data_IF_716596863340
#
_entry.id   IF_716596863340
#
_cell.length_a   1.000
_cell.length_b   1.000
_cell.length_c   1.000
_cell.angle_alpha   90.00
_cell.angle_beta   90.00
_cell.angle_gamma   90.00
#
_symmetry.space_group_name_H-M   'P 1'
#
loop_
_entity.id
_entity.type
_entity.pdbx_description
1 polymer ?
#
# COMPACT_ATOMS: atom_id res chain seq x y z
N UNK A 1 -3.02 1.06 -4.53
CA UNK A 1 -2.34 2.30 -3.86
C UNK A 1 -1.23 1.67 -2.85
N UNK A 2 -0.84 0.04 -3.12
CA UNK A 2 0.49 -0.42 -2.13
C UNK A 2 0.85 -1.37 -3.10
N UNK A 3 2.37 -1.18 -3.84
CA UNK A 3 2.68 -2.04 -5.34
C UNK A 3 4.02 -2.15 -5.91
N UNK A 4 4.96 -2.79 -5.47
CA UNK A 4 6.05 -3.66 -6.60
C UNK A 4 6.18 -3.40 -7.68
N UNK A 5 5.50 -2.69 -8.83
CA UNK A 5 5.29 -2.73 -9.90
C UNK A 5 6.49 -2.38 -10.68
N UNK A 6 7.50 -1.64 -10.42
CA UNK A 6 8.65 -0.91 -11.24
C UNK A 6 9.84 -1.87 -10.98
N UNK A 7 9.99 -1.64 -12.44
CA UNK A 7 11.63 -3.10 -12.60
C UNK A 7 12.55 -2.80 -12.09
N UNK A 8 13.18 -3.24 -11.23
CA UNK A 8 15.21 -3.13 -10.79
C UNK A 8 15.10 -2.15 -9.36
N UNK A 9 13.70 -1.66 -9.53
CA UNK A 9 14.01 -0.95 -8.05
C UNK A 9 13.96 -1.86 -7.10
N UNK A 10 12.97 -2.67 -6.22
CA UNK A 10 13.47 -3.52 -5.37
C UNK A 10 13.29 -4.67 -5.70
N UNK A 11 12.94 -5.75 -5.06
CA UNK A 11 12.23 -7.31 -4.88
C UNK A 11 10.94 -7.69 -5.88
N UNK A 12 10.38 -6.26 -5.96
CA UNK A 12 9.37 -6.45 -6.85
C UNK A 12 9.52 -7.14 -8.28
N UNK A 13 8.72 -6.23 -9.61
CA UNK A 13 8.68 -6.37 -10.58
C UNK A 13 10.64 -7.32 -11.30
N UNK A 14 10.82 -7.65 -11.61
CA UNK A 14 12.36 -8.23 -12.22
C UNK A 14 12.71 -7.48 -13.33
N UNK A 15 12.31 -7.39 -14.03
CA UNK A 15 12.30 -6.56 -15.60
C UNK A 15 10.60 -6.03 -16.40
N UNK A 16 10.81 -5.17 -17.20
CA UNK A 16 9.63 -4.63 -18.54
C UNK A 16 8.42 -5.29 -18.48
N UNK A 17 9.01 -6.88 -18.48
CA UNK A 17 7.93 -7.61 -19.43
C UNK A 17 7.14 -7.73 -18.09
N UNK A 18 7.84 -8.73 -16.76
CA UNK A 18 6.76 -8.65 -15.39
C UNK A 18 6.07 -7.60 -15.28
N UNK A 19 6.78 -6.26 -14.79
CA UNK A 19 6.32 -5.18 -14.49
C UNK A 19 4.69 -5.18 -15.48
N UNK A 20 4.53 -4.84 -16.94
CA UNK A 20 3.74 -4.47 -17.61
C UNK A 20 2.95 -5.90 -17.25
N UNK A 21 2.85 -6.94 -17.45
CA UNK A 21 2.07 -7.80 -17.08
C UNK A 21 1.11 -7.99 -15.83
N UNK A 22 2.01 -7.39 -14.32
CA UNK A 22 1.76 -6.77 -13.38
C UNK A 22 0.30 -5.71 -13.90
N UNK A 23 0.63 -4.80 -14.09
CA UNK A 23 -0.31 -3.51 -14.73
C UNK A 23 -1.28 -4.35 -15.28
N UNK A 24 -1.42 -4.93 -16.92
CA UNK A 24 -2.22 -5.11 -17.96
C UNK A 24 -3.22 -6.21 -16.97
N UNK A 25 -2.60 -7.23 -15.67
CA UNK A 25 -3.41 -7.63 -14.92
C UNK A 25 -4.29 -7.17 -14.24
N UNK A 26 -3.38 -6.05 -13.78
CA UNK A 26 -4.34 -5.12 -12.85
C UNK A 26 -5.46 -4.24 -13.50
N UNK A 27 -5.30 -3.92 -14.42
CA UNK A 27 -6.41 -3.07 -15.41
C UNK A 27 -7.47 -4.34 -15.82
N UNK A 28 -7.33 -5.24 -16.51
CA UNK A 28 -8.27 -6.57 -16.16
C UNK A 28 -9.26 -6.26 -15.38
N UNK A 29 -8.70 -6.09 -14.14
CA UNK A 29 -9.49 -6.15 -12.76
C UNK A 29 -10.26 -4.55 -12.78
N UNK A 30 -10.18 -3.66 -13.52
CA UNK A 30 -11.05 -2.38 -13.60
C UNK A 30 -10.06 -1.43 -12.44
N UNK A 31 -8.57 -1.53 -12.52
CA UNK A 31 -8.01 -0.82 -11.92
C UNK A 31 -7.40 0.00 -12.78
N UNK A 32 -7.99 1.26 -12.41
CA UNK A 32 -7.40 2.42 -13.80
C UNK A 32 -6.20 3.46 -12.89
N UNK A 33 -6.03 3.53 -11.66
CA UNK A 33 -4.88 3.92 -11.33
C UNK A 33 -3.89 2.93 -10.32
N UNK A 34 -2.64 3.38 -10.57
CA UNK A 34 -1.91 2.73 -9.16
C UNK A 34 -0.78 3.80 -8.62
N UNK A 35 -0.21 3.91 -7.16
CA UNK A 35 0.76 3.79 -6.75
C UNK A 35 1.60 3.15 -6.56
N UNK A 36 3.06 3.41 -7.38
CA UNK A 36 3.81 3.05 -7.42
C UNK A 36 5.03 2.96 -5.91
N UNK A 37 5.07 2.46 -4.70
CA UNK A 37 5.55 2.27 -3.55
C UNK A 37 6.46 1.02 -3.12
N UNK A 38 8.12 1.13 -4.10
CA UNK A 38 8.97 0.39 -4.22
C UNK A 38 9.31 0.39 -2.69
N UNK A 39 10.14 -0.45 -2.30
CA UNK A 39 10.99 -0.03 -0.55
C UNK A 39 11.77 1.04 -0.41
N UNK A 40 11.70 1.77 0.46
CA UNK A 40 12.91 2.53 1.33
C UNK A 40 13.52 1.40 2.55
N UNK A 41 14.50 1.35 2.25
CA UNK A 41 15.01 0.53 3.71
C UNK A 41 16.10 1.86 4.08
N UNK A 42 16.76 1.69 5.27
CA UNK A 42 16.95 3.07 5.80
C UNK A 42 18.53 2.39 5.79
N UNK A 43 19.27 1.32 5.65
CA UNK A 43 20.51 0.61 5.56
C UNK A 43 20.92 0.02 4.14
N UNK A 44 20.16 0.13 3.08
CA UNK A 44 20.47 -0.16 1.46
C UNK A 44 20.06 0.76 0.89
N UNK A 45 21.61 1.32 -0.15
CA UNK A 45 21.33 2.49 -1.30
C UNK A 45 20.00 1.88 -2.20
N UNK A 46 19.02 2.84 -2.14
CA UNK A 46 17.89 2.47 -2.81
C UNK A 46 18.00 3.19 -4.27
N UNK A 47 17.49 3.63 -4.86
CA UNK A 47 16.41 3.81 -6.25
C UNK A 47 16.59 5.83 -6.12
N UNK A 48 16.39 6.71 -6.59
CA UNK A 48 15.96 7.74 -6.08
C UNK A 48 14.84 8.24 -6.48
N UNK A 49 14.94 8.81 -5.55
CA UNK A 49 12.81 9.75 -6.23
C UNK A 49 13.03 10.24 -7.76
N UNK A 50 13.97 10.71 -8.30
CA UNK A 50 14.07 11.17 -9.33
C UNK A 50 13.52 9.46 -10.36
N UNK A 51 14.30 8.89 -10.26
CA UNK A 51 14.49 7.68 -11.11
C UNK A 51 12.91 6.68 -10.91
N UNK A 52 12.30 6.62 -9.52
CA UNK A 52 11.07 6.54 -9.38
C UNK A 52 10.34 7.10 -10.03
N UNK A 53 10.20 8.30 -10.50
CA UNK A 53 9.37 9.31 -11.00
C UNK A 53 9.47 8.90 -12.61
N UNK A 54 10.46 8.76 -13.07
CA UNK A 54 10.85 8.73 -14.72
C UNK A 54 10.22 7.27 -14.57
N UNK A 55 10.36 6.03 -14.04
CA UNK A 55 9.73 4.27 -14.15
C UNK A 55 8.74 4.34 -14.16
N UNK A 56 7.85 5.63 -13.42
CA UNK A 56 6.26 5.73 -13.59
C UNK A 56 5.74 6.35 -14.82
N UNK A 57 6.52 7.25 -15.18
CA UNK A 57 6.26 8.00 -16.22
C UNK A 57 6.38 6.86 -17.72
N UNK A 58 7.49 5.81 -17.66
CA UNK A 58 8.00 5.06 -19.07
C UNK A 58 7.17 4.07 -18.44
N UNK A 59 6.52 3.45 -17.43
CA UNK A 59 5.64 2.44 -17.07
C UNK A 59 4.28 2.63 -17.70
N UNK A 60 3.58 4.20 -17.61
CA UNK A 60 3.02 4.64 -18.33
C UNK A 60 2.51 4.58 -20.36
N UNK A 61 3.70 4.82 -20.47
CA UNK A 61 4.06 5.22 -21.89
C UNK A 61 4.14 4.18 -22.27
N UNK A 62 4.61 3.03 -21.84
CA UNK A 62 5.37 1.46 -22.23
C UNK A 62 3.51 1.05 -22.10
N UNK A 63 2.99 0.93 -20.95
CA UNK A 63 1.30 0.48 -21.01
C UNK A 63 0.84 0.84 -21.93
N UNK A 64 0.82 1.92 -22.25
CA UNK A 64 -0.45 2.39 -23.64
C UNK A 64 0.12 2.08 -24.83
N UNK A 65 1.26 2.32 -25.36
CA UNK A 65 1.94 1.77 -26.16
C UNK A 65 1.91 0.56 -26.74
N UNK A 66 2.04 -0.56 -25.73
CA UNK A 66 2.55 -2.35 -25.78
C UNK A 66 1.23 -2.39 -25.70
N UNK A 67 -0.04 -2.02 -25.04
CA UNK A 67 -1.10 -2.72 -25.12
C UNK A 67 -2.18 -2.28 -24.89
N UNK A 68 -2.34 -0.74 -25.14
CA UNK A 68 -3.24 0.26 -25.94
C UNK A 68 -4.14 0.66 -24.31
N UNK A 69 -3.94 0.01 -23.28
CA UNK A 69 -4.27 0.55 -21.84
C UNK A 69 -3.75 1.83 -21.11
N UNK A 70 -4.59 2.74 -21.17
CA UNK A 70 -4.43 4.09 -20.39
C UNK A 70 -4.62 3.49 -18.92
N UNK A 71 -3.37 3.77 -17.95
CA UNK A 71 -3.45 3.69 -16.88
C UNK A 71 -3.17 4.59 -15.95
N UNK A 72 -3.10 5.58 -15.02
CA UNK A 72 -2.29 6.57 -14.50
C UNK A 72 -1.36 5.82 -13.23
N UNK A 73 -0.02 5.77 -13.07
CA UNK A 73 1.19 5.29 -12.26
C UNK A 73 1.37 6.69 -11.46
N UNK A 74 1.28 6.73 -10.17
CA UNK A 74 1.95 7.72 -9.65
C UNK A 74 2.92 7.31 -8.92
N UNK A 75 3.85 7.99 -8.49
CA UNK A 75 4.91 7.70 -7.19
C UNK A 75 4.69 7.64 -6.28
N UNK A 76 5.66 6.63 -5.16
CA UNK A 76 5.56 6.47 -3.59
C UNK A 76 6.93 6.06 -3.67
N UNK A 77 6.66 5.44 -1.71
CA UNK A 77 7.73 4.73 -1.34
C UNK A 77 6.77 3.90 -0.15
N UNK A 78 7.02 2.48 0.04
CA UNK A 78 6.72 2.09 1.26
C UNK A 78 8.25 2.11 2.03
N UNK A 79 8.05 3.13 3.00
CA UNK A 79 9.05 3.74 3.86
C UNK A 79 9.60 2.61 5.01
N UNK A 80 10.62 1.94 5.25
CA UNK A 80 10.50 1.25 6.55
C UNK A 80 10.85 2.71 7.48
N UNK A 81 9.97 2.54 8.38
CA UNK A 81 10.16 3.11 9.86
C UNK A 81 11.11 3.67 10.25
N UNK A 82 11.79 5.01 10.29
CA UNK A 82 13.37 4.94 11.24
C UNK A 82 13.27 6.65 12.16
N UNK A 83 13.71 6.88 12.85
CA UNK A 83 13.92 8.49 13.28
C UNK A 83 14.38 9.26 12.36
N UNK A 84 14.45 8.64 10.79
CA UNK A 84 15.03 9.79 9.94
C UNK A 84 14.27 9.90 9.11
N UNK A 85 13.26 9.24 9.17
CA UNK A 85 12.06 9.23 7.96
C UNK A 85 11.39 10.34 7.70
N UNK A 86 11.04 11.60 8.69
CA UNK A 86 10.58 12.22 8.82
C UNK A 86 11.33 13.66 7.91
N UNK A 87 12.85 13.34 8.14
CA UNK A 87 13.97 14.15 7.40
C UNK A 87 13.89 13.60 6.08
N UNK A 88 14.05 12.58 5.43
CA UNK A 88 13.88 12.15 4.39
C UNK A 88 12.64 12.46 3.87
N UNK A 89 11.62 12.54 3.96
CA UNK A 89 10.34 13.09 3.98
C UNK A 89 10.52 14.64 3.49
N UNK A 90 11.27 15.31 4.59
CA UNK A 90 11.40 16.62 4.15
C UNK A 90 12.17 17.35 3.22
N UNK A 91 12.97 16.40 2.92
CA UNK A 91 14.65 16.90 2.06
C UNK A 91 14.17 15.97 0.53
N UNK A 92 12.68 15.41 0.26
CA UNK A 92 12.31 14.73 -0.73
C UNK A 92 13.13 13.63 -0.97
N UNK A 93 14.33 12.97 0.01
CA UNK A 93 15.27 11.58 -0.77
C UNK A 93 13.81 10.48 -0.52
N UNK A 94 12.71 10.55 -0.06
CA UNK A 94 11.87 9.67 -0.14
C UNK A 94 10.10 10.13 -0.18
N UNK A 95 9.85 9.18 -1.06
CA UNK A 95 8.26 10.30 -1.41
C UNK A 95 6.75 9.42 -0.72
N UNK A 96 6.24 10.55 -0.29
CA UNK A 96 5.17 10.31 -0.57
C UNK A 96 4.10 9.69 -1.28
N UNK A 97 2.77 9.23 -0.62
CA UNK A 97 1.77 8.44 -1.84
C UNK A 97 1.72 9.91 -3.05
N UNK A 98 1.78 9.63 -4.35
CA UNK A 98 1.40 10.51 -4.77
C UNK A 98 1.63 12.43 -5.12
N UNK A 99 2.49 12.50 -4.25
CA UNK A 99 3.24 14.00 -3.78
C UNK A 99 1.97 14.75 -2.70
N UNK A 100 1.45 13.74 -2.08
CA UNK A 100 0.19 14.59 -1.52
C UNK A 100 0.79 14.01 0.03
N UNK A 101 -0.17 14.51 1.46
CA UNK A 101 0.62 14.13 2.79
C UNK A 101 0.39 12.41 3.04
N UNK A 102 -0.15 11.97 2.78
CA UNK A 102 0.07 10.60 2.77
C UNK A 102 1.16 9.69 2.18
N UNK A 103 1.52 9.05 3.36
CA UNK A 103 2.95 8.14 3.63
C UNK A 103 2.78 6.54 4.09
N UNK A 104 2.95 5.82 3.13
CA UNK A 104 2.86 4.20 3.27
C UNK A 104 4.58 3.82 4.08
N UNK A 105 3.85 3.43 5.43
CA UNK A 105 4.98 2.91 5.91
C UNK A 105 5.02 1.67 6.75
N UNK A 106 6.21 1.17 6.72
CA UNK A 106 6.15 -0.60 7.28
C UNK A 106 7.14 -0.21 8.18
N UNK A 107 7.43 -1.46 9.15
CA UNK A 107 8.16 -2.33 10.05
C UNK A 107 8.17 -3.66 9.90
N UNK A 108 9.08 -4.10 10.92
CA UNK A 108 9.41 -5.56 11.10
C UNK A 108 8.46 -6.40 11.98
N UNK A 109 8.41 -7.21 12.04
CA UNK A 109 6.50 -8.38 12.33
C UNK A 109 6.73 -8.29 13.74
N UNK A 110 8.19 -8.06 14.53
CA UNK A 110 8.58 -8.22 16.01
C UNK A 110 8.21 -6.32 16.16
N UNK A 111 8.16 -5.40 15.45
CA UNK A 111 7.97 -4.10 16.18
C UNK A 111 7.18 -4.23 17.51
N UNK A 112 7.25 -3.00 18.30
CA UNK A 112 7.03 -2.91 20.03
C UNK A 112 5.46 -2.15 19.18
N UNK A 113 4.45 -2.23 19.84
CA UNK A 113 3.27 -1.46 19.91
C UNK A 113 3.22 0.03 20.03
N UNK A 114 4.66 0.49 20.87
CA UNK A 114 5.00 1.80 21.30
C UNK A 114 5.66 2.84 19.98
N UNK A 115 6.32 1.62 19.23
CA UNK A 115 6.92 2.27 17.75
C UNK A 115 6.01 2.49 16.77
N UNK A 116 5.14 1.75 16.87
CA UNK A 116 3.66 2.07 15.72
C UNK A 116 2.87 3.44 16.48
N UNK A 117 2.66 3.64 17.72
CA UNK A 117 2.18 4.77 18.49
C UNK A 117 3.50 6.24 18.07
N UNK A 118 4.55 5.91 18.29
CA UNK A 118 5.53 7.33 18.30
C UNK A 118 5.11 7.15 16.63
N UNK A 119 5.10 6.39 16.01
CA UNK A 119 5.48 6.54 14.12
C UNK A 119 3.89 7.52 14.00
N UNK A 120 3.47 6.90 14.67
CA UNK A 120 1.86 7.81 14.07
C UNK A 120 1.99 9.35 14.69
N UNK A 121 2.50 9.44 15.63
CA UNK A 121 2.46 10.71 16.14
C UNK A 121 3.38 11.75 16.07
N UNK A 122 4.80 11.18 15.27
CA UNK A 122 5.53 12.17 14.91
C UNK A 122 5.40 12.58 13.34
N UNK A 123 4.79 11.42 12.59
CA UNK A 123 4.32 11.74 11.17
C UNK A 123 3.48 13.15 10.98
N UNK A 124 2.45 12.55 11.81
CA UNK A 124 1.15 13.30 12.12
C UNK A 124 1.19 15.17 12.80
N UNK A 125 2.59 14.86 14.11
CA UNK A 125 2.93 16.32 14.15
C UNK A 125 3.56 17.15 13.34
N UNK A 126 4.32 16.25 12.08
CA UNK A 126 4.82 17.40 11.09
C UNK A 126 4.26 17.19 9.97
N UNK A 127 2.59 17.16 10.08
CA UNK A 127 2.07 17.43 8.90
C UNK A 127 1.40 16.32 7.75
N UNK A 128 2.22 14.85 8.30
CA UNK A 128 1.74 13.25 7.55
C UNK A 128 0.77 12.89 7.99
N UNK A 129 0.59 12.00 6.82
CA UNK A 129 -1.00 11.09 7.42
C UNK A 129 -0.56 9.52 7.24
N UNK A 130 0.55 8.66 8.18
CA UNK A 130 0.86 7.54 8.36
C UNK A 130 -0.60 6.37 7.68
N UNK A 131 -0.08 5.92 6.80
CA UNK A 131 -0.97 4.67 6.10
C UNK A 131 0.30 3.92 6.74
N UNK A 132 -0.70 2.63 7.88
CA UNK A 132 0.89 1.48 8.25
C UNK A 132 0.00 0.58 7.41
N UNK A 133 1.37 -0.42 6.32
CA UNK A 133 1.43 -1.03 5.36
C UNK A 133 0.90 -2.75 6.38
N UNK A 134 0.73 -3.53 5.42
CA UNK A 134 -0.10 -4.67 6.11
C UNK A 134 -0.01 -4.89 7.34
N UNK A 135 -0.66 -4.13 8.54
CA UNK A 135 -0.91 -4.15 9.59
C UNK A 135 -1.18 -5.24 10.57
N UNK A 136 -1.99 -5.98 9.84
CA UNK A 136 -1.82 -7.57 10.19
C UNK A 136 -0.64 -8.47 10.38
N UNK A 137 0.32 -7.78 9.41
CA UNK A 137 1.54 -8.77 9.82
C UNK A 137 2.47 -8.58 11.31
N UNK A 138 2.47 -7.10 12.08
CA UNK A 138 2.85 -6.82 13.11
C UNK A 138 2.67 -7.66 14.20
N UNK A 139 3.60 -8.76 15.26
CA UNK A 139 2.73 -9.11 16.39
C UNK A 139 1.97 -8.78 17.48
N UNK A 140 2.76 -7.56 17.61
CA UNK A 140 1.91 -6.33 18.85
C UNK A 140 0.93 -5.68 18.80
N UNK A 141 -0.17 -6.24 17.24
CA UNK A 141 -1.57 -5.68 17.11
C UNK A 141 -2.22 -7.48 17.32
N UNK A 142 -2.58 -7.72 18.15
CA UNK A 142 -3.15 -8.30 18.76
C UNK A 142 -4.41 -8.65 19.36
N UNK A 143 -5.44 -7.44 19.07
CA UNK A 143 -6.49 -7.08 19.05
C UNK A 143 -7.33 -5.64 18.83
N UNK A 144 -8.31 -5.62 18.88
CA UNK A 144 -9.05 -4.25 18.27
C UNK A 144 -8.96 -2.94 18.59
N UNK A 145 -8.44 -2.94 19.70
CA UNK A 145 -8.18 -1.28 20.79
C UNK A 145 -7.13 -1.33 20.31
N UNK A 146 -6.13 -1.40 20.07
CA UNK A 146 -4.42 -1.19 19.41
C UNK A 146 -4.76 -0.55 17.87
N UNK A 147 -5.80 -0.99 17.05
CA UNK A 147 -6.17 -0.18 15.80
C UNK A 147 -7.05 0.45 16.07
N UNK A 148 -7.67 0.85 17.09
CA UNK A 148 -8.73 2.38 16.85
C UNK A 148 -7.89 3.20 17.59
N UNK A 149 -7.17 2.99 18.60
CA UNK A 149 -5.96 4.07 19.02
C UNK A 149 -5.14 3.94 18.35
N UNK A 150 -4.43 3.32 17.51
CA UNK A 150 -3.32 3.89 15.94
C UNK A 150 -4.62 4.66 15.45
N UNK A 151 -5.55 4.44 15.12
CA UNK A 151 -6.85 5.59 14.36
C UNK A 151 -6.82 6.99 14.84
N UNK A 152 -7.13 6.71 16.00
CA UNK A 152 -7.14 8.24 16.71
C UNK A 152 -6.22 8.99 17.07
N UNK A 153 -5.25 8.15 16.36
CA UNK A 153 -3.62 9.15 16.46
C UNK A 153 -3.79 9.38 15.42
N UNK A 154 -4.37 9.31 13.86
CA UNK A 154 -4.55 10.05 12.93
C UNK A 154 -3.99 9.02 11.70
N UNK A 155 -3.74 7.38 12.63
CA UNK A 155 -2.86 6.70 11.43
C UNK A 155 -4.22 5.73 10.69
N UNK A 156 -3.76 5.63 9.34
CA UNK A 156 -4.75 4.69 8.51
C UNK A 156 -4.43 3.55 8.24
N UNK A 157 -5.45 2.56 8.09
CA UNK A 157 -4.63 0.94 8.60
C UNK A 157 -5.03 0.39 7.44
N UNK A 158 -3.81 -0.59 6.11
CA UNK A 158 -4.00 -1.53 5.04
C UNK A 158 -3.44 -2.73 5.54
N UNK A 159 -4.34 -3.34 5.06
CA UNK A 159 -4.38 -5.04 5.30
C UNK A 159 -4.15 -5.61 3.51
N UNK A 160 -2.96 -6.54 3.27
CA UNK A 160 -2.95 -7.21 1.90
C UNK A 160 -4.19 -7.92 2.01
N UNK A 161 -4.53 -8.24 0.91
CA UNK A 161 -5.53 -9.06 0.03
C UNK A 161 -5.51 -10.48 0.24
N UNK A 162 -4.52 -11.10 0.59
CA UNK A 162 -3.82 -12.24 0.74
C UNK A 162 -4.21 -12.55 2.00
N UNK A 163 -4.54 -11.79 2.93
CA UNK A 163 -4.31 -11.80 4.12
C UNK A 163 -5.75 -12.29 4.76
N UNK A 164 -6.83 -12.19 4.46
CA UNK A 164 -8.10 -12.45 4.70
C UNK A 164 -8.75 -14.15 3.57
N UNK A 165 -7.92 -14.64 2.56
CA UNK A 165 -8.17 -15.52 1.57
C UNK A 165 -8.34 -17.12 2.58
N UNK A 166 -7.47 -16.90 3.84
CA UNK A 166 -7.10 -18.27 4.70
C UNK A 166 -8.22 -19.07 4.77
N UNK A 167 -8.99 -20.38 4.90
CA UNK A 167 -9.50 -20.76 5.08
C UNK A 167 -9.78 -20.92 6.83
N UNK A 168 -10.95 -21.75 7.24
CA UNK A 168 -11.60 -20.99 8.79
C UNK A 168 -10.72 -21.66 9.76
N UNK A 169 -9.58 -21.94 9.48
CA UNK A 169 -8.53 -22.77 10.55
C UNK A 169 -7.41 -21.98 10.22
N UNK A 170 -7.43 -21.11 9.35
CA UNK A 170 -6.19 -19.52 10.04
C UNK A 170 -6.48 -18.63 10.72
N UNK A 171 -5.75 -18.73 11.45
CA UNK A 171 -6.08 -17.74 12.96
C UNK A 171 -5.76 -16.13 12.19
N UNK A 172 -4.50 -15.73 11.42
CA UNK A 172 -4.59 -14.77 10.47
C UNK A 172 -5.79 -14.25 9.82
N UNK A 173 -6.41 -15.26 9.22
CA UNK A 173 -7.47 -14.74 8.39
C UNK A 173 -8.49 -14.57 9.07
N UNK A 174 -9.11 -15.41 9.75
CA UNK A 174 -9.88 -15.45 10.47
C UNK A 174 -9.76 -13.65 11.34
N UNK A 175 -8.67 -13.44 12.16
CA UNK A 175 -8.06 -12.02 12.53
C UNK A 175 -8.84 -11.02 11.42
N UNK A 176 -8.02 -11.06 10.37
CA UNK A 176 -8.08 -9.82 9.42
C UNK A 176 -9.55 -9.58 8.73
N UNK A 177 -10.22 -10.72 9.17
CA UNK A 177 -12.13 -10.76 8.75
C UNK A 177 -12.24 -10.55 9.35
N UNK A 178 -12.32 -10.27 10.79
CA UNK A 178 -13.25 -9.66 11.85
C UNK A 178 -13.06 -8.46 11.86
N UNK A 179 -11.37 -7.71 11.91
CA UNK A 179 -11.32 -6.37 11.30
C UNK A 179 -11.70 -5.98 10.52
N UNK A 180 -12.01 -6.04 9.16
CA UNK A 180 -12.86 -6.07 8.10
C UNK A 180 -14.29 -5.75 8.35
N UNK A 181 -14.84 -6.82 9.40
CA UNK A 181 -16.28 -6.66 9.53
C UNK A 181 -16.51 -5.76 10.22
N UNK A 182 -16.16 -5.12 11.14
CA UNK A 182 -15.71 -4.13 12.44
C UNK A 182 -15.63 -2.70 11.34
N UNK A 183 -15.25 -2.70 10.31
CA UNK A 183 -15.44 -1.29 9.62
C UNK A 183 -13.58 -0.73 10.33
N UNK A 184 -12.68 -1.37 10.56
CA UNK A 184 -11.48 -0.61 11.52
C UNK A 184 -10.50 -0.63 10.16
N UNK A 185 -10.50 -1.31 9.32
CA UNK A 185 -9.44 -1.03 8.01
C UNK A 185 -9.96 -0.29 6.53
N UNK A 186 -8.78 0.80 6.88
CA UNK A 186 -9.42 1.68 5.85
C UNK A 186 -9.23 1.11 4.45
N UNK A 187 -7.61 0.47 3.76
CA UNK A 187 -7.07 -0.04 2.87
C UNK A 187 -6.95 -1.18 1.87
N UNK A 188 -7.45 -1.94 1.83
CA UNK A 188 -7.07 -3.11 0.79
C UNK A 188 -6.34 -3.41 -0.27
N UNK A 189 -5.13 -3.86 -0.20
CA UNK A 189 -4.02 -3.64 -1.19
C UNK A 189 -3.71 -4.92 -1.48
N UNK A 190 -3.18 -5.29 -2.88
CA UNK A 190 -2.63 -6.22 -3.34
C UNK A 190 -0.86 -6.69 -3.09
N UNK A 191 -0.35 -5.51 -2.47
CA UNK A 191 1.27 -6.00 -2.03
C UNK A 191 1.98 -6.51 -3.65
N UNK A 192 1.51 -6.29 -4.32
CA UNK A 192 1.83 -7.62 -5.77
C UNK A 192 3.41 -7.17 -5.90
N UNK A 193 3.76 -8.30 -6.07
CA UNK A 193 5.72 -8.52 -6.37
C UNK A 193 5.80 -9.12 -7.75
N UNK A 194 5.09 -10.09 -8.03
CA UNK A 194 4.87 -10.99 -9.01
C UNK A 194 3.76 -11.40 -9.78
N UNK A 195 3.68 -12.17 -10.82
CA UNK A 195 2.42 -12.91 -11.26
C UNK A 195 1.97 -14.25 -10.41
N UNK A 196 2.63 -14.63 -9.54
CA UNK A 196 2.05 -15.84 -8.69
C UNK A 196 1.83 -16.08 -7.29
N UNK A 197 3.21 -15.57 -6.37
CA UNK A 197 3.11 -15.58 -5.21
C UNK A 197 2.73 -14.56 -4.74
N UNK A 198 2.62 -13.34 -5.17
CA UNK A 198 2.14 -12.01 -4.74
C UNK A 198 1.36 -11.48 -5.54
N UNK A 199 0.58 -11.88 -6.50
CA UNK A 199 0.06 -11.69 -7.56
C UNK A 199 -0.94 -9.93 -7.47
N UNK A 200 -1.11 -9.44 -8.86
CA UNK A 200 -2.47 -8.54 -8.67
C UNK A 200 -3.53 -8.87 -7.98
N UNK A 201 -4.23 -7.62 -7.98
CA UNK A 201 -5.65 -8.41 -7.28
C UNK A 201 -6.37 -8.62 -8.47
N UNK A 202 -7.64 -9.51 -8.25
CA UNK A 202 -8.47 -10.44 -8.85
C UNK A 202 -9.79 -10.64 -8.56
N UNK A 203 -10.92 -10.80 -9.44
CA UNK A 203 -12.08 -10.73 -8.87
C UNK A 203 -12.37 -11.83 -7.69
N UNK A 204 -11.66 -12.88 -8.13
CA UNK A 204 -11.67 -14.19 -7.13
C UNK A 204 -11.21 -13.90 -5.65
N UNK A 205 -10.57 -13.44 -5.96
CA UNK A 205 -9.61 -12.48 -4.66
C UNK A 205 -10.49 -11.62 -3.47
N UNK A 206 -11.22 -10.67 -4.37
CA UNK A 206 -12.44 -9.79 -4.14
C UNK A 206 -13.47 -10.72 -3.53
N UNK A 207 -13.79 -11.74 -3.88
CA UNK A 207 -15.08 -12.67 -3.55
C UNK A 207 -15.89 -12.51 -2.27
N UNK A 208 -14.75 -12.25 -0.99
CA UNK A 208 -15.39 -12.93 0.27
C UNK A 208 -15.37 -11.15 0.88
N UNK A 209 -14.97 -10.56 0.28
CA UNK A 209 -15.41 -8.98 0.43
C UNK A 209 -16.46 -8.63 0.11
N UNK A 210 -16.61 -9.01 -1.54
CA UNK A 210 -18.21 -8.57 -1.93
C UNK A 210 -19.59 -9.14 -1.46
N UNK A 211 -19.46 -10.83 -0.73
CA UNK A 211 -19.91 -11.56 -0.34
C UNK A 211 -20.35 -10.90 1.52
N UNK A 212 -18.96 -10.56 2.28
CA UNK A 212 -19.54 -10.96 3.43
C UNK A 212 -19.34 -8.69 3.96
N UNK A 213 -19.25 -8.27 2.97
CA UNK A 213 -19.20 -6.55 3.45
C UNK A 213 -20.44 -5.53 3.09
N UNK A 214 -20.55 -4.88 3.42
CA UNK A 214 -21.78 -3.95 2.83
C UNK A 214 -21.31 -2.46 1.45
N UNK A 215 -21.82 -2.85 0.55
CA UNK A 215 -21.02 -1.97 -0.64
C UNK A 215 -20.54 -0.82 -0.07
N UNK A 216 -21.09 -0.01 0.32
CA UNK A 216 -20.63 1.13 0.75
C UNK A 216 -19.00 1.64 1.29
N UNK A 217 -18.77 0.28 2.12
CA UNK A 217 -17.74 -0.12 3.07
C UNK A 217 -16.70 -0.34 1.74
N UNK A 218 -16.97 -1.83 1.36
CA UNK A 218 -15.97 -2.36 -0.18
C UNK A 218 -15.78 -1.21 -1.07
N UNK A 219 -16.66 -0.26 -1.22
CA UNK A 219 -16.02 0.79 -2.28
C UNK A 219 -15.00 1.80 -1.75
N UNK A 220 -15.19 2.02 0.06
CA UNK A 220 -13.75 2.54 0.50
C UNK A 220 -13.04 1.95 -0.01
N UNK A 221 -12.80 0.99 0.79
CA UNK A 221 -11.45 0.17 1.05
C UNK A 221 -11.17 -0.01 -0.38
N UNK A 222 -11.49 -0.15 -1.54
CA UNK A 222 -11.15 -0.45 -2.89
C UNK A 222 -11.07 0.70 -3.44
N UNK A 223 -11.39 1.61 -3.49
CA UNK A 223 -11.72 2.72 -4.26
C UNK A 223 -11.64 4.39 -3.92
N UNK A 224 -12.54 4.69 -3.28
CA UNK A 224 -12.92 5.83 -2.78
C UNK A 224 -11.61 6.10 -1.08
N UNK A 225 -11.31 5.50 -0.67
CA UNK A 225 -9.85 6.55 0.25
C UNK A 225 -8.93 6.43 -0.51
N UNK A 226 -8.33 5.34 -1.44
CA UNK A 226 -7.41 5.28 -2.57
C UNK A 226 -7.90 6.81 -3.20
N UNK A 227 -8.67 6.95 -4.02
CA UNK A 227 -9.43 8.54 -4.57
C UNK A 227 -9.08 9.19 -3.72
N UNK A 228 -9.69 9.70 -2.32
CA UNK A 228 -9.12 10.53 -1.56
C UNK A 228 -7.82 11.34 -1.36
N UNK A 229 -6.49 10.17 -1.15
CA UNK A 229 -5.39 10.27 -1.53
C UNK A 229 -4.93 11.14 -2.48
N UNK A 230 -5.95 10.74 -3.90
CA UNK A 230 -5.41 11.65 -5.40
C UNK A 230 -5.99 12.88 -5.34
N UNK A 231 -6.91 13.27 -4.70
CA UNK A 231 -7.33 14.03 -4.51
C UNK A 231 -6.74 15.19 -3.86
N UNK A 232 -6.29 14.44 -2.98
CA UNK A 232 -5.14 15.81 -1.88
C UNK A 232 -4.08 16.15 -2.54
N UNK A 233 -3.47 15.58 -3.72
CA UNK A 233 -2.94 16.20 -4.44
C UNK A 233 -2.69 17.82 -4.87
N UNK A 234 -2.12 18.65 -4.40
CA UNK A 234 -1.57 19.58 -4.66
C UNK A 234 -1.45 20.30 -6.11
N UNK A 235 -2.48 21.08 -6.55
CA UNK A 235 -2.41 21.34 -7.76
C UNK A 235 -1.46 22.57 -7.71
#
# INVERSE_FOLDING_TARGET
>A
MHTHVLPWVDHGAVDWDMSLQMLVKSAECGVEAVIATPHYLPWKEGVTAEVICKLCDEAKERLQKEYGISMDIYPGNEIYYSSETVELLKTGKVLTLAGTQYVLIEFQQEVSYQMLCKAARDLRFHGYIPIFAHIERYFCVDNIEKLIELKEMGGLLQVNVGAFQGGLFDAKSRKVKKWLKKGIIDFVASDMHDLTQRPPMSNDRLEWLQKKLELQYQDKLLYGNAQDILTSMKV
#
